data_IF_623963803127
#
_entry.id   IF_623963803127
#
_cell.length_a   1.000
_cell.length_b   1.000
_cell.length_c   1.000
_cell.angle_alpha   90.00
_cell.angle_beta   90.00
_cell.angle_gamma   90.00
#
_symmetry.space_group_name_H-M   'P 1'
#
loop_
_entity.id
_entity.type
_entity.pdbx_description
1 polymer ?
#
# COMPACT_ATOMS: atom_id res chain seq x y z
N UNK A 1 -24.28 -5.74 9.31
CA UNK A 1 -24.28 -5.35 7.93
C UNK A 1 -22.31 -4.85 7.94
N UNK A 2 -21.90 -5.06 6.74
CA UNK A 2 -20.76 -4.59 6.90
C UNK A 2 -20.40 -3.18 6.54
N UNK A 3 -19.32 -2.52 6.97
CA UNK A 3 -19.30 -1.07 7.14
C UNK A 3 -17.78 -0.48 6.69
N UNK A 4 -16.59 -2.00 6.65
CA UNK A 4 -15.27 -1.42 5.90
C UNK A 4 -15.08 -2.56 5.45
N UNK A 5 -14.42 -2.63 4.11
CA UNK A 5 -13.56 -3.55 3.57
C UNK A 5 -12.31 -3.05 3.34
N UNK A 6 -11.74 -3.58 3.44
CA UNK A 6 -9.74 -3.67 3.48
C UNK A 6 -9.36 -4.38 2.23
N UNK A 7 -8.23 -4.04 1.45
CA UNK A 7 -8.47 -4.69 -0.13
C UNK A 7 -7.11 -4.85 0.11
N UNK A 8 -6.37 -6.20 -0.57
CA UNK A 8 -5.32 -6.25 -1.31
C UNK A 8 -4.98 -5.93 -2.38
N UNK A 9 -3.91 -5.67 -2.93
CA UNK A 9 -3.92 -5.22 -4.45
C UNK A 9 -3.43 -6.52 -5.29
N UNK A 10 -2.07 -6.53 -5.13
CA UNK A 10 -1.65 -7.72 -5.92
C UNK A 10 -2.18 -9.19 -5.95
N UNK A 11 -2.91 -9.96 -7.00
CA UNK A 11 -3.47 -11.13 -6.27
C UNK A 11 -4.65 -11.05 -5.86
N UNK A 12 -4.71 -9.86 -5.33
CA UNK A 12 -6.52 -9.39 -5.15
C UNK A 12 -7.19 -8.72 -6.08
N UNK A 13 -6.87 -7.34 -6.07
CA UNK A 13 -7.81 -6.61 -7.17
C UNK A 13 -6.71 -6.23 -8.73
N UNK A 14 -5.19 -6.49 -8.28
CA UNK A 14 -4.50 -6.99 -9.85
C UNK A 14 -4.22 -8.28 -9.96
N UNK A 15 -4.88 -8.76 -10.95
CA UNK A 15 -4.79 -9.84 -11.36
C UNK A 15 -2.85 -10.27 -11.83
N UNK A 16 -2.04 -11.26 -11.51
CA UNK A 16 -0.99 -11.77 -12.28
C UNK A 16 -0.51 -11.75 -13.16
N UNK A 17 -1.91 -12.26 -14.17
CA UNK A 17 -1.60 -12.48 -15.61
C UNK A 17 -1.75 -11.04 -16.13
N UNK A 18 -3.18 -10.68 -16.08
CA UNK A 18 -3.41 -9.58 -17.16
C UNK A 18 -2.70 -8.14 -16.35
N UNK A 19 -2.44 -7.65 -15.03
CA UNK A 19 -2.01 -6.58 -14.21
C UNK A 19 -2.74 -5.26 -14.25
N UNK A 20 -4.43 -5.89 -14.52
CA UNK A 20 -5.28 -5.03 -14.42
C UNK A 20 -6.50 -5.50 -13.34
N UNK A 21 -7.01 -4.03 -12.86
CA UNK A 21 -8.20 -4.48 -12.20
C UNK A 21 -9.53 -4.67 -13.03
N UNK A 22 -9.99 -5.62 -12.90
CA UNK A 22 -11.63 -6.04 -13.61
C UNK A 22 -12.42 -5.40 -14.09
N UNK A 23 -13.08 -4.79 -15.01
CA UNK A 23 -14.70 -3.93 -14.80
C UNK A 23 -15.43 -4.16 -13.86
N UNK A 24 -15.35 -5.39 -13.71
CA UNK A 24 -16.51 -6.08 -12.38
C UNK A 24 -16.37 -5.42 -11.03
N UNK A 25 -14.70 -5.94 -11.03
CA UNK A 25 -14.22 -5.30 -9.52
C UNK A 25 -14.19 -4.27 -9.48
N UNK A 26 -14.59 -3.10 -10.28
CA UNK A 26 -14.28 -1.14 -10.37
C UNK A 26 -15.79 -1.22 -9.99
N UNK A 27 -15.99 -1.58 -10.57
CA UNK A 27 -18.13 -1.48 -10.48
C UNK A 27 -18.63 -1.78 -9.38
N UNK A 28 -17.98 -2.78 -8.72
CA UNK A 28 -18.85 -3.55 -7.61
C UNK A 28 -18.29 -2.83 -6.47
N UNK A 29 -16.95 -2.06 -6.53
CA UNK A 29 -16.14 -1.24 -4.99
C UNK A 29 -17.38 -0.08 -5.27
N UNK A 30 -17.48 0.58 -6.58
CA UNK A 30 -17.88 1.73 -6.53
C UNK A 30 -19.33 1.91 -6.17
N UNK A 31 -20.07 0.61 -6.33
CA UNK A 31 -21.66 0.63 -5.68
C UNK A 31 -21.72 0.58 -3.85
N UNK A 32 -20.27 -0.29 -3.85
CA UNK A 32 -20.43 -0.37 -2.40
C UNK A 32 -19.81 0.73 -1.54
N UNK A 33 -19.29 1.58 -2.28
CA UNK A 33 -18.65 2.99 -1.55
C UNK A 33 -20.16 3.76 -1.75
N UNK A 34 -20.77 3.61 -2.82
CA UNK A 34 -21.95 5.06 -2.83
C UNK A 34 -22.76 4.00 -1.89
N UNK A 35 -23.04 3.32 -1.27
CA UNK A 35 -24.06 2.74 -0.39
C UNK A 35 -23.39 3.08 1.01
N UNK A 36 -22.65 3.56 1.45
CA UNK A 36 -21.96 3.87 2.16
C UNK A 36 -20.68 3.06 3.16
N UNK A 37 -20.03 1.91 2.26
CA UNK A 37 -19.42 0.72 2.81
C UNK A 37 -17.77 1.77 2.42
N UNK A 38 -17.06 1.99 3.33
CA UNK A 38 -15.73 2.31 3.24
C UNK A 38 -15.14 1.71 2.88
N UNK A 39 -14.29 1.71 1.73
CA UNK A 39 -13.08 1.05 1.73
C UNK A 39 -11.47 1.31 1.64
N UNK A 40 -10.79 0.50 1.72
CA UNK A 40 -9.29 0.58 2.68
C UNK A 40 -8.23 -0.18 2.09
N UNK A 41 -6.95 0.60 1.18
CA UNK A 41 -5.97 -0.58 0.66
C UNK A 41 -5.41 -1.09 1.64
N UNK A 42 -4.92 -2.18 2.16
CA UNK A 42 -3.57 -2.98 2.91
C UNK A 42 -2.63 -3.63 1.88
N UNK A 43 -1.48 -2.91 1.31
CA UNK A 43 -1.02 -3.18 0.44
C UNK A 43 1.19 -3.71 1.22
N UNK A 44 1.51 -3.85 0.76
CA UNK A 44 3.01 -3.81 0.51
C UNK A 44 3.58 -3.04 0.07
N UNK A 45 3.00 -2.30 -1.34
CA UNK A 45 3.33 -1.40 -1.87
C UNK A 45 3.37 -0.09 -1.18
N UNK A 46 4.33 0.88 -1.55
CA UNK A 46 3.95 2.57 -0.87
C UNK A 46 3.16 2.80 -1.31
N UNK A 47 2.14 3.96 -1.02
CA UNK A 47 1.20 4.85 -1.06
C UNK A 47 1.20 5.43 -2.65
N UNK A 48 2.78 5.74 -2.98
CA UNK A 48 2.60 5.95 -4.11
C UNK A 48 3.17 5.78 -5.09
N UNK A 49 2.77 4.43 -5.10
CA UNK A 49 3.11 3.33 -6.16
C UNK A 49 1.42 2.65 -6.65
N UNK A 50 0.62 3.40 -6.55
CA UNK A 50 -0.85 3.10 -6.56
C UNK A 50 -2.03 3.20 -7.52
N UNK A 51 -1.16 3.45 -8.81
CA UNK A 51 -1.44 4.14 -10.14
C UNK A 51 -2.38 3.04 -10.21
N UNK A 52 -2.49 1.88 -10.81
CA UNK A 52 -3.61 0.99 -11.33
C UNK A 52 -4.96 0.68 -10.36
N UNK A 53 -4.65 1.52 -9.66
CA UNK A 53 -5.95 1.70 -8.35
C UNK A 53 -6.22 3.15 -8.62
N UNK A 54 -6.35 4.01 -10.38
CA UNK A 54 -6.78 5.02 -10.14
C UNK A 54 -8.03 5.16 -10.33
N UNK A 55 -9.27 6.23 -9.92
CA UNK A 55 -10.70 5.71 -10.23
C UNK A 55 -11.25 4.78 -9.15
N UNK A 56 -10.85 4.36 -8.04
CA UNK A 56 -11.09 3.77 -7.26
C UNK A 56 -11.54 4.50 -6.01
N UNK A 57 -12.93 4.70 -5.49
CA UNK A 57 -12.82 5.53 -4.57
C UNK A 57 -12.70 4.68 -2.99
N UNK A 58 -11.11 5.00 -2.62
CA UNK A 58 -11.05 3.93 -1.41
C UNK A 58 -10.66 5.77 -0.38
N UNK A 59 -10.85 5.15 0.67
CA UNK A 59 -10.90 6.22 1.99
C UNK A 59 -9.72 6.12 3.08
N UNK A 60 -8.71 5.48 2.68
CA UNK A 60 -7.21 5.47 3.06
C UNK A 60 -6.58 4.29 2.61
N UNK A 61 -5.41 4.53 3.03
CA UNK A 61 -4.22 3.12 2.63
C UNK A 61 -3.84 3.01 3.80
N UNK A 62 -4.12 1.51 3.64
CA UNK A 62 -2.28 0.84 4.74
C UNK A 62 -1.39 0.15 3.64
N UNK A 63 -0.19 0.79 3.76
CA UNK A 63 1.13 1.06 3.23
C UNK A 63 2.06 0.56 3.74
N UNK A 64 3.08 -0.01 2.75
CA UNK A 64 4.29 -0.66 3.42
C UNK A 64 4.46 -2.01 4.57
N UNK A 65 3.02 -2.86 4.01
CA UNK A 65 2.62 -4.01 5.01
C UNK A 65 2.08 -3.36 6.53
N UNK A 66 2.06 -2.49 6.54
CA UNK A 66 1.20 -1.78 8.33
C UNK A 66 1.97 -0.66 8.23
N UNK A 67 3.10 -0.40 8.21
CA UNK A 67 4.20 0.60 8.40
C UNK A 67 3.63 1.78 8.53
N UNK A 68 3.10 2.04 7.30
CA UNK A 68 2.18 3.64 7.18
C UNK A 68 0.66 3.46 7.07
N UNK A 69 0.08 4.02 7.65
CA UNK A 69 -1.65 4.05 7.44
C UNK A 69 -2.06 5.82 7.37
N UNK A 70 -2.65 5.87 6.46
CA UNK A 70 -2.89 7.37 5.65
C UNK A 70 -4.49 7.73 5.36
N UNK A 71 -5.18 8.31 5.78
CA UNK A 71 -6.77 8.38 5.30
C UNK A 71 -6.42 9.19 3.85
N UNK A 72 -8.01 9.52 3.22
CA UNK A 72 -7.68 9.98 2.23
C UNK A 72 -7.37 11.38 1.99
N UNK A 73 -8.05 11.98 2.78
CA UNK A 73 -7.45 13.54 3.32
C UNK A 73 -6.00 14.19 3.65
N UNK A 74 -5.40 12.88 3.95
CA UNK A 74 -4.07 13.11 3.43
C UNK A 74 -3.11 12.89 5.06
N UNK A 75 -4.32 12.74 6.01
CA UNK A 75 -4.17 12.86 7.25
C UNK A 75 -3.27 10.95 7.60
N UNK A 76 -2.19 11.36 8.38
CA UNK A 76 -1.31 10.19 8.67
C UNK A 76 -2.09 9.75 10.08
N UNK A 77 -2.76 8.34 10.10
CA UNK A 77 -2.97 7.55 11.34
C UNK A 77 -2.29 7.21 11.93
N UNK A 78 -1.34 6.58 11.18
CA UNK A 78 -0.14 5.85 11.86
C UNK A 78 1.23 5.54 11.06
N UNK A 79 2.53 6.05 12.05
CA UNK A 79 3.40 5.61 10.90
C UNK A 79 4.66 4.84 12.20
N UNK A 80 4.98 3.89 11.70
CA UNK A 80 6.13 2.99 12.41
C UNK A 80 7.15 2.98 11.92
N UNK A 81 8.48 3.87 11.53
CA UNK A 81 9.79 3.61 10.74
C UNK A 81 10.13 2.44 11.48
N UNK A 82 10.99 2.24 10.50
CA UNK A 82 12.41 1.09 10.88
C UNK A 82 12.99 1.74 11.94
N UNK A 83 13.61 1.38 13.61
CA UNK A 83 14.62 2.25 14.33
C UNK A 83 15.74 1.94 13.46
N UNK A 84 16.20 3.49 13.68
CA UNK A 84 17.83 3.18 12.93
C UNK A 84 18.41 2.03 13.31
N UNK A 85 18.74 1.74 14.36
CA UNK A 85 19.58 0.83 14.94
C UNK A 85 19.48 -0.93 14.34
N UNK A 86 18.10 -1.04 13.91
CA UNK A 86 17.44 -2.24 13.14
C UNK A 86 18.15 -2.15 11.30
N UNK A 87 18.14 -0.57 11.19
CA UNK A 87 17.92 -0.46 9.58
C UNK A 87 19.83 -0.44 9.17
N UNK A 88 20.61 0.22 10.03
CA UNK A 88 22.14 0.07 10.06
C UNK A 88 22.49 -2.16 11.03
N UNK A 89 21.72 -2.48 11.63
CA UNK A 89 21.87 -3.92 11.48
C UNK A 89 22.01 -5.15 10.42
N UNK A 90 20.58 -4.11 9.54
CA UNK A 90 20.17 -4.84 7.94
C UNK A 90 21.41 -4.69 6.98
N UNK A 91 21.91 -3.43 7.08
CA UNK A 91 23.05 -2.85 6.04
C UNK A 91 24.42 -3.63 6.54
N UNK A 92 24.34 -3.78 7.65
CA UNK A 92 25.79 -4.84 8.38
C UNK A 92 25.30 -5.90 7.52
N UNK A 93 24.42 -6.69 8.01
CA UNK A 93 24.24 -7.50 7.17
C UNK A 93 24.20 -8.24 5.50
N UNK A 94 23.29 -7.34 5.33
CA UNK A 94 23.53 -7.14 3.71
C UNK A 94 24.83 -7.47 3.10
N UNK A 95 25.86 -6.14 3.83
CA UNK A 95 27.21 -6.08 3.23
C UNK A 95 28.21 -7.65 4.05
N UNK A 96 27.75 -8.31 4.76
CA UNK A 96 28.32 -9.26 5.11
C UNK A 96 28.14 -10.69 4.18
N UNK A 97 26.55 -10.74 4.14
CA UNK A 97 25.87 -11.96 3.77
C UNK A 97 26.01 -11.58 2.36
N UNK A 98 26.52 -10.40 1.62
CA UNK A 98 26.67 -10.34 0.34
C UNK A 98 25.17 -10.16 -0.69
N UNK A 99 23.76 -9.57 -0.15
CA UNK A 99 22.51 -9.30 -0.85
C UNK A 99 22.24 -8.04 -1.24
N UNK A 100 20.97 -8.06 -2.09
CA UNK A 100 21.16 -6.25 -1.85
C UNK A 100 19.74 -6.48 -1.80
N UNK A 101 19.63 -4.94 -1.03
CA UNK A 101 18.84 -4.12 0.45
C UNK A 101 17.86 -3.31 -0.68
N UNK A 102 16.71 -2.93 -0.26
CA UNK A 102 16.02 -1.65 -1.16
C UNK A 102 15.75 -0.68 0.49
N UNK A 103 15.81 0.55 0.43
CA UNK A 103 15.13 1.24 1.51
C UNK A 103 13.73 1.99 0.93
N UNK A 104 12.76 1.92 1.21
CA UNK A 104 12.13 2.35 0.80
C UNK A 104 11.27 4.38 1.86
N UNK A 105 11.11 5.03 0.73
CA UNK A 105 10.84 6.14 1.87
C UNK A 105 9.79 6.70 1.63
N UNK A 106 9.16 7.20 2.47
CA UNK A 106 7.02 7.54 2.97
C UNK A 106 6.99 7.84 1.83
N UNK A 107 7.70 9.45 0.94
CA UNK A 107 7.16 10.05 -0.03
C UNK A 107 7.98 10.16 -1.38
N UNK A 108 9.19 9.70 -1.41
CA UNK A 108 10.29 9.57 -2.43
C UNK A 108 10.90 8.26 -2.40
N UNK A 109 10.08 7.06 -2.89
CA UNK A 109 10.98 6.11 -3.39
C UNK A 109 11.70 6.23 -4.64
N UNK A 110 12.84 5.66 -4.62
CA UNK A 110 13.60 5.83 -5.81
C UNK A 110 14.36 7.07 -5.71
N UNK A 111 14.66 8.04 -4.97
CA UNK A 111 15.17 9.12 -4.77
C UNK A 111 15.99 9.93 -3.73
N UNK A 112 16.06 8.12 -3.26
CA UNK A 112 17.19 8.06 -1.31
C UNK A 112 18.14 7.62 -1.62
N UNK A 113 18.99 7.39 -2.81
CA UNK A 113 20.10 6.68 -3.45
C UNK A 113 21.05 7.46 -4.58
#
# INVERSE_FOLDING_TARGET
MIRAIFLDVDGTLISFSTHEIPASARRALTQAHERGVRLFIATGRAANDLGPLEGIPYDGVVSLNGARCVANDGRVVSLHPIPRADFERALALSEEQDFAMGLELEEEIGRAH
#
